data_IF_890311186422
#
_entry.id   IF_890311186422
#
_cell.length_a   1.000
_cell.length_b   1.000
_cell.length_c   1.000
_cell.angle_alpha   90.00
_cell.angle_beta   90.00
_cell.angle_gamma   90.00
#
_symmetry.space_group_name_H-M   'P 1'
#
loop_
_entity.id
_entity.type
_entity.pdbx_description
1 polymer ?
#
# COMPACT_ATOMS: atom_id res chain seq x y z
N UNK A 1 17.61 -18.28 -5.06
CA UNK A 1 16.83 -17.22 -4.57
C UNK A 1 15.35 -17.80 -4.33
N UNK A 2 14.83 -17.43 -5.44
CA UNK A 2 13.19 -17.48 -5.59
C UNK A 2 13.06 -19.16 -5.57
N UNK A 3 13.90 -20.34 -5.98
CA UNK A 3 13.36 -21.43 -5.62
C UNK A 3 13.30 -21.61 -4.15
N UNK A 4 14.15 -21.42 -3.20
CA UNK A 4 15.06 -21.37 -1.83
C UNK A 4 13.41 -21.33 -1.32
N UNK A 5 13.24 -19.13 -1.07
CA UNK A 5 11.77 -18.76 -0.62
C UNK A 5 10.42 -19.53 -1.10
N UNK A 6 10.52 -19.76 -2.52
CA UNK A 6 9.13 -20.84 -2.71
C UNK A 6 9.10 -21.86 -1.97
N UNK A 7 10.16 -22.90 -1.37
CA UNK A 7 10.36 -24.16 -0.97
C UNK A 7 10.06 -23.69 0.71
N UNK A 8 10.41 -22.95 1.17
CA UNK A 8 10.55 -21.85 2.57
C UNK A 8 9.03 -21.91 2.52
N UNK A 9 8.74 -21.11 1.50
CA UNK A 9 7.09 -20.62 1.81
C UNK A 9 5.57 -22.19 1.55
N UNK A 10 6.44 -23.06 0.98
CA UNK A 10 5.55 -23.85 0.42
C UNK A 10 5.49 -25.07 2.02
N UNK A 11 6.73 -24.94 2.33
CA UNK A 11 7.32 -25.78 3.79
C UNK A 11 6.63 -25.00 4.53
N UNK A 12 6.31 -23.81 5.13
CA UNK A 12 5.57 -22.88 6.09
C UNK A 12 3.87 -23.39 6.21
N UNK A 13 3.48 -22.64 5.01
CA UNK A 13 2.22 -23.39 4.50
C UNK A 13 1.82 -24.67 4.79
N UNK A 14 2.56 -25.84 4.08
CA UNK A 14 2.00 -26.63 4.95
C UNK A 14 2.02 -27.54 6.17
N UNK A 15 3.10 -26.43 7.23
CA UNK A 15 3.04 -26.60 8.61
C UNK A 15 1.81 -25.89 8.95
N UNK A 16 1.39 -24.96 8.55
CA UNK A 16 0.28 -23.85 8.85
C UNK A 16 -1.29 -24.56 8.58
N UNK A 17 -1.38 -25.41 7.55
CA UNK A 17 -2.12 -26.39 6.75
C UNK A 17 -2.59 -27.83 8.00
N UNK A 18 -1.58 -28.14 8.74
CA UNK A 18 -1.07 -29.39 9.25
C UNK A 18 -1.70 -28.97 10.86
N UNK A 19 -1.83 -27.59 11.42
CA UNK A 19 -1.56 -26.98 12.64
C UNK A 19 -3.59 -26.65 12.41
N UNK A 20 -3.68 -26.02 11.46
CA UNK A 20 -4.93 -25.68 11.28
C UNK A 20 -6.15 -27.00 11.16
N UNK A 21 -5.77 -28.26 10.74
CA UNK A 21 -6.19 -29.49 10.46
C UNK A 21 -6.48 -30.14 11.94
N UNK A 22 -5.46 -29.81 12.03
CA UNK A 22 -5.08 -30.70 13.77
C UNK A 22 -6.38 -30.06 15.21
N UNK A 23 -5.85 -28.39 14.67
CA UNK A 23 -6.85 -27.74 15.90
C UNK A 23 -8.43 -28.02 15.84
N UNK A 24 -8.45 -27.85 14.01
CA UNK A 24 -10.25 -27.76 13.68
C UNK A 24 -10.46 -29.39 14.39
N UNK A 25 -9.69 -30.68 14.25
CA UNK A 25 -10.42 -31.53 14.69
C UNK A 25 -10.27 -32.19 15.97
N UNK A 26 -8.93 -31.20 16.51
CA UNK A 26 -9.87 -30.99 18.50
C UNK A 26 -10.76 -30.54 18.79
N UNK A 27 -11.33 -29.49 17.96
CA UNK A 27 -12.18 -28.58 18.12
C UNK A 27 -13.36 -29.56 18.13
N UNK A 28 -13.71 -30.19 17.19
CA UNK A 28 -14.90 -31.25 16.58
C UNK A 28 -14.79 -32.58 17.61
N UNK A 29 -13.66 -32.69 17.99
CA UNK A 29 -14.10 -33.82 18.90
C UNK A 29 -14.19 -33.20 20.34
N UNK A 30 -13.69 -31.78 20.72
CA UNK A 30 -14.52 -31.14 22.16
C UNK A 30 -16.13 -30.65 21.88
N UNK A 31 -16.52 -30.47 20.59
CA UNK A 31 -18.05 -30.50 20.46
C UNK A 31 -18.67 -31.79 20.58
N UNK A 32 -17.92 -32.81 20.03
CA UNK A 32 -18.86 -33.87 19.98
C UNK A 32 -18.99 -34.36 21.43
N UNK A 33 -17.88 -34.40 22.19
CA UNK A 33 -17.98 -34.60 23.96
C UNK A 33 -19.08 -33.88 24.54
N UNK A 34 -18.76 -32.73 24.46
CA UNK A 34 -19.89 -31.62 24.72
C UNK A 34 -21.21 -31.91 24.18
N UNK A 35 -21.42 -32.32 23.25
CA UNK A 35 -22.78 -32.87 22.55
C UNK A 35 -23.54 -34.25 23.26
N UNK A 36 -22.43 -35.11 23.84
CA UNK A 36 -22.83 -36.39 24.27
C UNK A 36 -22.92 -35.94 25.91
N UNK A 37 -22.16 -35.12 26.73
CA UNK A 37 -22.48 -34.85 28.01
C UNK A 37 -24.22 -33.94 28.22
N UNK A 38 -24.07 -32.95 27.25
CA UNK A 38 -25.56 -32.82 27.05
C UNK A 38 -26.98 -33.20 27.05
N UNK A 39 -26.95 -34.59 25.83
CA UNK A 39 -27.84 -35.32 26.26
C UNK A 39 -28.15 -35.99 27.73
N UNK A 40 -26.49 -36.67 27.98
CA UNK A 40 -26.96 -37.05 29.80
C UNK A 40 -27.42 -36.24 30.62
N UNK A 41 -27.03 -34.56 30.61
CA UNK A 41 -27.43 -33.79 31.59
C UNK A 41 -29.54 -34.26 31.05
N UNK A 42 -29.77 -33.99 29.75
CA UNK A 42 -31.21 -33.87 29.25
C UNK A 42 -31.42 -35.29 30.23
N UNK A 43 -31.13 -36.16 29.82
CA UNK A 43 -31.98 -37.96 30.48
C UNK A 43 -31.93 -37.73 31.75
N UNK A 44 -30.85 -37.31 32.71
CA UNK A 44 -30.75 -37.47 34.31
C UNK A 44 -31.79 -36.59 34.34
N UNK A 45 -31.54 -35.33 33.80
CA UNK A 45 -33.19 -33.99 34.32
C UNK A 45 -34.24 -34.86 33.81
N UNK A 46 -34.65 -35.88 32.93
CA UNK A 46 -35.94 -35.76 33.01
C UNK A 46 -36.06 -37.60 33.78
N UNK A 47 -35.39 -38.07 33.92
CA UNK A 47 -35.75 -39.13 35.10
C UNK A 47 -35.83 -38.61 36.65
N UNK A 48 -35.09 -37.61 36.83
CA UNK A 48 -35.32 -37.12 38.01
C UNK A 48 -36.65 -35.91 38.45
N UNK A 49 -36.95 -35.27 37.43
CA UNK A 49 -38.35 -35.31 37.03
C UNK A 49 -39.39 -36.30 36.98
N UNK A 50 -39.33 -37.18 37.12
CA UNK A 50 -40.41 -38.97 37.20
C UNK A 50 -40.05 -39.34 38.73
N UNK A 51 -38.96 -39.23 39.16
CA UNK A 51 -38.60 -39.56 40.65
C UNK A 51 -39.24 -38.76 41.47
N UNK A 52 -40.77 -38.85 42.02
CA UNK A 52 -40.90 -37.51 43.11
C UNK A 52 -40.54 -37.78 44.49
N UNK A 53 -39.87 -38.59 45.02
CA UNK A 53 -39.63 -38.77 46.31
C UNK A 53 -37.75 -39.32 46.43
N UNK A 54 -37.06 -38.46 46.79
CA UNK A 54 -35.88 -38.64 47.69
C UNK A 54 -35.55 -37.10 48.35
N UNK A 55 -34.65 -37.04 49.13
CA UNK A 55 -34.17 -35.62 50.10
C UNK A 55 -33.41 -34.73 49.42
N UNK A 56 -33.66 -33.50 49.44
CA UNK A 56 -32.30 -32.37 48.02
C UNK A 56 -31.83 -32.16 48.16
N UNK A 57 -30.70 -32.56 49.48
CA UNK A 57 -29.20 -31.78 50.00
C UNK A 57 -28.52 -32.73 49.34
N UNK A 58 -28.57 -34.09 49.61
CA UNK A 58 -27.11 -34.23 48.43
C UNK A 58 -26.60 -34.51 46.69
N UNK A 59 -27.73 -34.10 46.09
CA UNK A 59 -28.14 -33.80 44.60
C UNK A 59 -27.53 -32.60 44.31
N UNK A 60 -27.82 -31.54 45.16
CA UNK A 60 -27.47 -30.07 44.81
C UNK A 60 -25.78 -30.05 44.57
N UNK A 61 -24.71 -30.49 45.69
CA UNK A 61 -23.83 -30.55 45.54
C UNK A 61 -23.01 -31.44 44.30
N UNK A 62 -23.33 -32.54 44.28
CA UNK A 62 -22.77 -33.19 42.57
C UNK A 62 -23.13 -32.52 41.71
N UNK A 63 -24.68 -31.85 41.29
CA UNK A 63 -24.63 -30.88 40.25
C UNK A 63 -23.57 -29.64 39.91
N UNK A 64 -23.48 -28.78 41.30
CA UNK A 64 -22.80 -27.89 41.01
C UNK A 64 -21.09 -27.97 41.32
N UNK A 65 -21.03 -29.63 41.58
CA UNK A 65 -19.44 -29.79 41.48
C UNK A 65 -19.23 -30.36 39.92
N UNK A 66 -20.24 -31.01 39.20
CA UNK A 66 -20.17 -30.93 37.55
C UNK A 66 -19.90 -29.86 37.06
N UNK A 67 -20.74 -28.49 37.04
CA UNK A 67 -21.06 -27.23 36.74
C UNK A 67 -19.86 -26.77 36.78
N UNK A 68 -19.27 -26.75 38.47
CA UNK A 68 -17.71 -25.92 38.21
C UNK A 68 -16.90 -26.52 37.51
N UNK A 69 -16.42 -27.82 37.16
CA UNK A 69 -16.04 -28.88 36.56
C UNK A 69 -15.79 -28.35 34.72
N UNK A 70 -16.87 -28.22 34.72
CA UNK A 70 -17.33 -27.70 33.14
C UNK A 70 -17.01 -26.31 32.92
N UNK A 71 -17.13 -25.24 33.88
CA UNK A 71 -16.63 -23.86 33.91
C UNK A 71 -15.74 -23.51 34.06
N UNK A 72 -14.83 -24.76 34.82
CA UNK A 72 -12.98 -25.03 34.34
C UNK A 72 -12.69 -24.84 33.37
N UNK A 73 -13.23 -26.04 32.49
CA UNK A 73 -12.59 -26.83 31.60
C UNK A 73 -12.94 -26.09 30.89
N UNK A 74 -13.98 -24.68 29.94
CA UNK A 74 -13.91 -24.20 29.54
C UNK A 74 -13.84 -22.60 29.59
N UNK A 75 -12.78 -22.80 30.30
CA UNK A 75 -12.45 -21.63 31.28
C UNK A 75 -11.66 -20.38 29.77
N UNK A 76 -12.23 -19.77 28.82
CA UNK A 76 -11.50 -18.87 28.35
C UNK A 76 -9.69 -18.46 28.64
N UNK A 77 -9.69 -18.07 29.72
CA UNK A 77 -8.31 -17.69 30.35
C UNK A 77 -7.17 -18.70 30.62
N UNK A 78 -8.16 -20.07 30.18
CA UNK A 78 -7.03 -21.28 30.57
C UNK A 78 -6.07 -21.44 28.71
N UNK A 79 -6.80 -21.00 27.50
CA UNK A 79 -6.17 -21.10 26.51
C UNK A 79 -4.95 -20.47 26.21
N UNK A 80 -4.01 -21.22 26.36
CA UNK A 80 -2.37 -20.86 26.51
C UNK A 80 -2.12 -20.86 25.37
N UNK A 81 -1.75 -19.36 24.27
CA UNK A 81 -1.14 -19.81 23.16
C UNK A 81 0.16 -19.85 23.56
N UNK A 82 1.07 -20.71 22.33
CA UNK A 82 2.56 -21.38 22.73
C UNK A 82 3.15 -20.10 22.36
N UNK A 83 3.52 -19.89 23.49
CA UNK A 83 4.69 -18.89 23.65
C UNK A 83 6.29 -19.39 23.10
N UNK A 84 6.07 -20.37 22.68
CA UNK A 84 7.37 -20.96 22.58
C UNK A 84 7.76 -20.88 20.73
N UNK A 85 6.33 -20.98 19.96
CA UNK A 85 5.85 -21.15 18.62
C UNK A 85 5.78 -19.27 18.26
N UNK A 86 4.87 -19.07 19.12
CA UNK A 86 4.81 -16.97 18.97
C UNK A 86 6.26 -16.74 18.68
N UNK A 87 7.40 -16.53 19.98
CA UNK A 87 8.54 -16.26 19.89
C UNK A 87 9.21 -16.77 18.83
N UNK A 88 9.31 -17.94 18.22
CA UNK A 88 9.95 -18.63 16.84
C UNK A 88 9.20 -17.70 15.61
N UNK A 89 7.99 -17.30 15.87
CA UNK A 89 6.99 -16.87 14.63
C UNK A 89 8.25 -15.07 14.71
N UNK A 90 7.65 -14.85 15.62
CA UNK A 90 8.23 -13.38 16.15
C UNK A 90 10.03 -13.17 15.55
N UNK A 91 11.03 -13.90 16.23
CA UNK A 91 12.41 -14.34 15.64
C UNK A 91 12.65 -14.32 14.05
N UNK A 92 11.42 -15.51 13.10
CA UNK A 92 11.51 -15.55 11.73
C UNK A 92 11.26 -13.95 11.17
N UNK A 93 9.95 -13.72 11.67
CA UNK A 93 9.27 -12.15 11.06
C UNK A 93 11.16 -11.43 11.02
N UNK A 94 11.61 -11.32 12.16
CA UNK A 94 12.62 -9.93 12.64
C UNK A 94 13.30 -10.42 11.65
N UNK A 95 14.22 -11.58 11.50
CA UNK A 95 15.48 -11.90 10.56
C UNK A 95 14.71 -11.64 8.92
N UNK A 96 13.61 -12.23 8.15
CA UNK A 96 13.25 -11.71 6.97
C UNK A 96 13.15 -10.10 7.35
N UNK A 97 12.64 -9.59 7.91
CA UNK A 97 12.89 -7.80 7.74
C UNK A 97 13.96 -7.37 7.74
N UNK A 98 14.81 -7.99 8.60
CA UNK A 98 16.65 -7.73 8.62
C UNK A 98 17.03 -8.35 6.91
N UNK A 99 16.57 -9.37 6.93
CA UNK A 99 17.00 -9.54 5.21
C UNK A 99 16.77 -8.53 4.09
N UNK A 100 15.48 -8.13 4.55
CA UNK A 100 14.60 -7.36 3.34
C UNK A 100 15.38 -6.40 3.58
N UNK A 101 15.46 -5.73 4.53
CA UNK A 101 16.75 -4.42 4.96
C UNK A 101 17.83 -4.37 3.99
N UNK A 102 18.93 -5.25 4.68
CA UNK A 102 20.06 -5.58 3.84
C UNK A 102 19.81 -5.57 2.10
N UNK A 103 19.39 -5.82 2.24
CA UNK A 103 18.74 -5.67 0.01
C UNK A 103 18.35 -4.03 -0.37
N UNK A 104 17.74 -3.14 0.55
CA UNK A 104 17.59 -2.13 0.45
C UNK A 104 18.90 -0.95 -0.46
N UNK A 105 19.95 -1.34 0.01
CA UNK A 105 21.37 -0.71 -1.21
C UNK A 105 21.30 -1.29 -2.06
N UNK A 106 21.04 -2.44 -2.62
CA UNK A 106 21.44 -3.02 -3.94
C UNK A 106 20.30 -2.93 -4.68
N UNK A 107 18.97 -2.53 -4.07
CA UNK A 107 17.86 -2.04 -4.75
C UNK A 107 17.96 -0.81 -5.05
N UNK A 108 18.50 0.04 -4.34
CA UNK A 108 18.58 1.30 -4.55
C UNK A 108 19.72 1.43 -5.30
N UNK A 109 21.16 0.87 -5.67
CA UNK A 109 21.85 0.97 -6.49
C UNK A 109 21.30 0.24 -8.11
N UNK A 110 20.19 -0.58 -7.89
CA UNK A 110 19.83 -1.49 -9.33
C UNK A 110 18.52 -0.28 -9.66
N UNK A 111 18.17 0.69 -9.34
CA UNK A 111 17.43 1.67 -9.88
C UNK A 111 18.07 2.14 -10.33
N UNK A 112 18.89 3.24 -9.42
CA UNK A 112 19.66 4.17 -9.79
C UNK A 112 20.70 3.60 -11.28
N UNK A 113 20.82 2.83 -11.66
CA UNK A 113 21.51 2.61 -12.69
C UNK A 113 20.47 2.40 -14.21
N UNK A 114 19.45 2.98 -13.85
CA UNK A 114 18.20 3.31 -14.56
C UNK A 114 18.15 4.51 -14.97
N UNK A 115 18.77 5.34 -14.28
CA UNK A 115 18.03 6.96 -13.52
C UNK A 115 18.65 7.74 -15.74
N UNK A 116 17.43 8.30 -15.60
CA UNK A 116 17.68 9.41 -16.48
C UNK A 116 17.44 10.90 -16.96
N UNK A 117 18.27 11.75 -17.46
CA UNK A 117 18.41 12.64 -17.43
C UNK A 117 16.90 13.42 -17.87
N UNK A 118 16.25 14.58 -17.08
CA UNK A 118 15.60 15.10 -17.21
C UNK A 118 15.27 16.65 -17.03
N UNK A 119 14.80 17.47 -17.88
CA UNK A 119 14.44 19.10 -17.40
C UNK A 119 13.23 19.48 -17.92
N UNK A 120 12.17 20.26 -16.73
CA UNK A 120 11.27 20.54 -17.25
C UNK A 120 11.21 21.55 -18.81
N UNK A 121 9.74 21.14 -19.54
CA UNK A 121 9.62 22.09 -20.77
C UNK A 121 8.60 23.38 -20.15
N UNK A 122 9.51 24.42 -20.46
CA UNK A 122 8.46 25.49 -19.79
C UNK A 122 7.32 25.85 -21.07
N UNK A 123 7.67 25.44 -22.16
CA UNK A 123 6.58 25.51 -23.05
C UNK A 123 5.08 24.94 -22.54
N UNK A 124 4.89 23.89 -21.65
CA UNK A 124 4.31 23.25 -21.76
C UNK A 124 3.83 23.57 -20.10
N UNK A 125 4.14 24.20 -19.06
CA UNK A 125 4.22 24.86 -18.04
C UNK A 125 3.18 25.65 -18.30
N UNK A 126 2.19 25.33 -16.80
CA UNK A 126 1.10 26.38 -16.43
C UNK A 126 1.45 28.19 -16.26
N UNK A 127 0.79 28.92 -16.53
CA UNK A 127 1.29 30.21 -16.28
C UNK A 127 1.28 30.72 -14.66
N UNK A 128 0.84 29.53 -14.04
CA UNK A 128 1.12 29.90 -12.30
C UNK A 128 2.40 29.05 -11.88
N UNK A 129 2.89 28.07 -13.29
CA UNK A 129 4.12 27.85 -12.41
C UNK A 129 5.58 28.60 -13.30
N UNK A 130 6.67 28.50 -12.58
CA UNK A 130 7.97 29.35 -12.30
C UNK A 130 9.01 27.73 -13.09
N UNK A 131 9.25 27.90 -13.45
CA UNK A 131 10.30 26.94 -13.75
C UNK A 131 11.67 27.51 -13.71
N UNK A 132 12.55 26.47 -13.03
CA UNK A 132 13.89 27.38 -12.58
C UNK A 132 14.60 27.24 -14.14
N UNK A 133 15.88 28.03 -14.21
CA UNK A 133 16.94 28.05 -15.16
C UNK A 133 17.34 26.53 -15.86
N UNK A 134 17.57 25.75 -14.72
CA UNK A 134 17.96 25.06 -14.65
C UNK A 134 17.29 23.33 -15.30
N UNK A 135 16.05 23.98 -15.34
CA UNK A 135 14.46 23.30 -15.74
C UNK A 135 14.33 21.86 -14.69
N UNK A 136 15.01 21.91 -13.80
CA UNK A 136 14.71 20.98 -12.66
C UNK A 136 13.73 21.20 -11.39
N UNK A 137 13.40 22.74 -11.37
CA UNK A 137 12.56 22.98 -10.15
C UNK A 137 11.21 23.50 -11.01
N UNK A 138 10.21 23.41 -10.08
CA UNK A 138 8.70 23.60 -10.44
C UNK A 138 8.15 24.31 -9.05
N UNK A 139 8.07 25.84 -9.35
CA UNK A 139 7.25 26.91 -7.98
C UNK A 139 6.12 27.16 -8.49
N UNK A 140 4.78 26.68 -7.68
CA UNK A 140 3.42 27.51 -7.81
C UNK A 140 4.09 29.22 -7.68
N UNK A 141 3.15 29.93 -8.18
CA UNK A 141 2.73 31.55 -8.04
C UNK A 141 0.97 32.11 -8.29
N UNK A 142 1.09 32.98 -7.69
CA UNK A 142 -0.20 33.37 -7.30
C UNK A 142 -0.51 34.39 -8.57
N UNK A 143 0.73 34.91 -9.09
CA UNK A 143 0.32 35.69 -10.17
C UNK A 143 0.92 35.14 -11.50
N UNK A 144 0.24 35.35 -12.19
CA UNK A 144 0.20 35.21 -14.14
C UNK A 144 1.05 35.16 -14.84
N UNK A 145 2.12 34.69 -15.12
CA UNK A 145 3.32 34.99 -15.46
C UNK A 145 2.70 35.11 -17.48
N UNK A 146 3.70 36.18 -17.91
CA UNK A 146 3.27 36.74 -19.39
C UNK A 146 4.66 35.69 -19.89
N UNK A 147 3.58 34.47 -20.51
CA UNK A 147 4.52 33.71 -21.17
C UNK A 147 3.93 33.35 -22.58
N UNK A 148 4.71 33.06 -24.09
CA UNK A 148 3.71 32.79 -25.05
C UNK A 148 2.91 31.81 -24.98
N UNK A 149 1.62 32.29 -26.22
CA UNK A 149 0.82 30.59 -25.99
C UNK A 149 1.73 29.63 -27.03
N UNK A 150 1.32 28.67 -26.74
CA UNK A 150 1.75 27.41 -27.36
C UNK A 150 0.98 26.22 -27.13
N UNK A 151 0.46 25.47 -27.97
CA UNK A 151 -0.31 24.17 -27.61
C UNK A 151 -0.34 23.13 -26.98
N UNK A 152 0.77 22.91 -26.43
CA UNK A 152 1.00 21.69 -25.54
C UNK A 152 1.24 22.26 -23.88
N UNK A 153 0.79 23.70 -23.60
CA UNK A 153 0.49 24.67 -22.58
C UNK A 153 -0.64 24.20 -22.16
N UNK A 154 -0.77 23.16 -20.28
CA UNK A 154 -1.45 23.52 -19.81
C UNK A 154 -2.42 24.85 -19.03
N UNK A 155 -3.51 24.81 -19.59
CA UNK A 155 -4.11 26.30 -19.14
C UNK A 155 -4.74 26.33 -17.79
N UNK A 156 -5.14 25.07 -17.67
CA UNK A 156 -6.44 24.91 -16.26
C UNK A 156 -5.65 24.00 -15.18
N UNK A 157 -5.09 22.95 -15.34
CA UNK A 157 -3.91 22.39 -14.00
C UNK A 157 -2.35 22.85 -14.20
N UNK A 158 -1.98 22.97 -12.70
CA UNK A 158 -0.84 23.31 -12.91
C UNK A 158 0.23 22.27 -12.86
N UNK A 159 0.33 22.07 -14.40
CA UNK A 159 1.32 20.60 -14.80
C UNK A 159 1.95 21.42 -15.30
N UNK A 160 3.18 20.39 -15.35
CA UNK A 160 4.54 20.45 -16.23
C UNK A 160 4.81 19.35 -16.91
N UNK A 161 5.13 19.13 -17.70
CA UNK A 161 5.70 18.02 -18.86
C UNK A 161 7.53 17.89 -18.55
N UNK A 162 8.37 16.87 -18.68
CA UNK A 162 9.73 16.76 -19.17
C UNK A 162 9.64 17.03 -20.59
N UNK A 163 11.13 17.72 -20.90
CA UNK A 163 10.86 18.16 -22.43
C UNK A 163 11.85 16.97 -23.19
N UNK A 164 12.18 15.71 -22.84
CA UNK A 164 12.39 14.06 -22.73
C UNK A 164 11.43 13.87 -23.07
N UNK A 165 11.14 12.58 -23.66
CA UNK A 165 10.12 11.68 -23.58
C UNK A 165 11.12 10.33 -23.94
N UNK A 166 10.25 9.28 -23.48
CA UNK A 166 10.81 7.86 -23.76
C UNK A 166 9.92 6.88 -24.48
N UNK A 167 10.73 5.58 -24.88
CA UNK A 167 9.64 5.11 -26.06
C UNK A 167 9.93 3.30 -25.93
N UNK A 168 11.27 3.04 -24.68
CA UNK A 168 11.80 2.19 -24.74
C UNK A 168 12.82 1.84 -23.44
N UNK A 169 12.58 0.48 -23.22
CA UNK A 169 14.10 0.37 -21.76
C UNK A 169 13.44 0.78 -20.69
N UNK A 170 13.99 0.80 -19.34
CA UNK A 170 13.89 0.98 -18.19
C UNK A 170 14.18 2.81 -17.93
N UNK A 171 13.52 3.40 -17.19
CA UNK A 171 13.70 4.62 -16.54
C UNK A 171 13.74 5.03 -15.83
N UNK A 172 14.63 5.89 -14.24
CA UNK A 172 14.14 6.18 -12.87
C UNK A 172 14.26 7.45 -12.62
N UNK A 173 14.17 7.77 -12.37
CA UNK A 173 13.75 9.82 -12.21
C UNK A 173 13.23 9.90 -10.00
N UNK A 174 14.11 10.68 -9.39
CA UNK A 174 13.99 11.18 -8.16
C UNK A 174 13.10 12.62 -7.82
N UNK A 175 12.20 12.92 -7.36
CA UNK A 175 11.83 14.26 -6.96
C UNK A 175 11.23 14.46 -5.65
N UNK A 176 12.04 15.67 -5.00
CA UNK A 176 11.95 16.17 -3.96
C UNK A 176 10.65 16.90 -3.78
N UNK A 177 9.89 16.18 -2.85
CA UNK A 177 9.09 17.38 -2.23
C UNK A 177 8.41 17.50 -0.81
N UNK A 178 9.70 17.97 -0.22
CA UNK A 178 10.15 17.92 0.91
C UNK A 178 9.35 19.77 1.70
N UNK A 179 8.34 19.48 2.86
CA UNK A 179 7.77 20.57 3.33
C UNK A 179 6.91 20.93 2.11
N UNK A 180 6.02 19.64 1.69
CA UNK A 180 4.95 20.27 0.14
C UNK A 180 3.59 19.19 1.22
N UNK A 181 2.51 19.82 0.83
CA UNK A 181 1.32 19.27 1.69
C UNK A 181 0.12 18.42 0.57
N UNK A 182 0.13 19.06 -0.84
CA UNK A 182 -0.16 19.14 -2.06
C UNK A 182 1.04 18.93 -3.09
N UNK A 183 0.84 17.54 -3.90
CA UNK A 183 1.32 17.56 -5.22
C UNK A 183 1.12 16.06 -6.12
N UNK A 184 1.20 16.43 -7.33
CA UNK A 184 1.41 15.11 -7.94
C UNK A 184 2.11 14.70 -8.99
N UNK A 185 2.48 13.48 -8.96
CA UNK A 185 3.65 13.06 -9.87
C UNK A 185 3.31 12.05 -10.84
N UNK A 186 3.76 11.95 -12.06
CA UNK A 186 3.23 10.67 -12.66
C UNK A 186 4.26 10.97 -14.29
N UNK A 187 3.61 9.75 -15.27
CA UNK A 187 3.72 9.96 -16.07
C UNK A 187 2.85 9.65 -16.99
N UNK A 188 3.32 10.17 -18.24
CA UNK A 188 2.08 10.57 -19.31
C UNK A 188 2.30 10.12 -21.04
N UNK A 189 1.28 10.09 -21.68
CA UNK A 189 1.43 10.18 -23.23
C UNK A 189 1.54 11.64 -23.61
N UNK A 190 2.22 11.80 -24.73
CA UNK A 190 1.89 13.26 -25.19
C UNK A 190 0.74 13.26 -25.48
N UNK A 191 -0.58 12.96 -25.61
CA UNK A 191 -1.43 12.74 -26.08
C UNK A 191 -2.83 13.45 -24.91
N UNK A 192 -1.98 13.83 -23.93
CA UNK A 192 -3.01 13.97 -22.49
C UNK A 192 -3.50 15.37 -22.65
N UNK A 193 -4.79 15.21 -23.05
CA UNK A 193 -5.35 16.67 -22.50
C UNK A 193 -4.66 18.03 -22.26
N UNK A 194 -4.67 18.73 -22.86
CA UNK A 194 -3.70 19.98 -22.41
C UNK A 194 -5.13 21.56 -21.99
N UNK A 195 -6.06 21.27 -22.58
CA UNK A 195 -7.06 22.77 -22.77
C UNK A 195 -7.63 22.22 -21.72
N UNK A 196 -9.10 22.94 -21.32
CA UNK A 196 -10.61 22.47 -20.95
C UNK A 196 -10.85 22.47 -19.35
N UNK A 197 -11.95 22.75 -18.95
CA UNK A 197 -12.63 23.05 -17.56
C UNK A 197 -13.10 21.46 -17.14
N UNK A 198 -12.57 20.39 -17.19
CA UNK A 198 -12.36 19.21 -16.86
C UNK A 198 -11.63 18.58 -16.44
N UNK A 199 -11.59 17.42 -15.69
CA UNK A 199 -10.82 17.11 -14.96
C UNK A 199 -9.89 15.93 -16.37
N UNK A 200 -10.21 15.92 -17.08
CA UNK A 200 -9.50 15.37 -18.09
C UNK A 200 -8.01 16.19 -18.72
N UNK A 201 -7.76 17.39 -18.40
CA UNK A 201 -6.41 17.65 -18.05
C UNK A 201 -5.91 17.27 -16.90
N UNK A 202 -6.20 16.71 -15.77
CA UNK A 202 -5.64 16.20 -14.63
C UNK A 202 -4.81 15.15 -14.44
N UNK A 203 -3.59 15.33 -14.01
CA UNK A 203 -2.90 13.98 -14.15
C UNK A 203 -3.44 12.54 -13.22
N UNK A 204 -3.93 11.56 -14.03
CA UNK A 204 -4.33 9.98 -13.81
C UNK A 204 -5.82 10.37 -13.71
N UNK A 205 -6.42 11.48 -14.17
CA UNK A 205 -8.03 11.28 -14.88
C UNK A 205 -8.34 11.26 -15.72
N UNK A 206 -7.11 11.00 -16.88
CA UNK A 206 -7.67 10.60 -17.88
C UNK A 206 -6.96 9.02 -18.06
N UNK A 207 -7.22 8.02 -19.37
CA UNK A 207 -6.40 7.07 -19.92
C UNK A 207 -5.04 7.44 -20.22
N UNK A 208 -4.83 8.31 -20.28
CA UNK A 208 -3.39 8.92 -20.84
C UNK A 208 -2.08 9.15 -20.11
N UNK A 209 -2.47 9.15 -18.49
CA UNK A 209 -1.21 9.12 -17.60
C UNK A 209 -1.63 8.26 -16.64
N UNK A 210 -0.58 8.11 -15.32
CA UNK A 210 -0.83 7.36 -14.48
C UNK A 210 -0.34 8.16 -13.36
N UNK A 211 -0.96 8.72 -12.21
CA UNK A 211 -0.65 9.97 -11.30
C UNK A 211 -0.29 9.02 -9.76
N UNK A 212 0.63 9.35 -8.92
CA UNK A 212 1.24 9.19 -7.48
C UNK A 212 0.16 11.09 -7.24
N UNK A 213 -0.49 11.11 -6.36
CA UNK A 213 -1.40 12.41 -5.83
C UNK A 213 -0.92 11.98 -4.29
N UNK A 214 -0.78 12.95 -3.58
CA UNK A 214 0.03 13.37 -2.27
C UNK A 214 -1.02 14.74 -1.91
N UNK A 215 -1.91 14.34 -0.77
CA UNK A 215 -2.63 15.14 -0.62
C UNK A 215 -3.12 15.72 0.85
N UNK A 216 -2.58 16.38 1.66
CA UNK A 216 -2.91 16.74 3.04
C UNK A 216 -2.76 15.40 4.10
N UNK A 217 -1.88 14.65 3.45
CA UNK A 217 -1.59 13.34 4.16
C UNK A 217 -1.21 12.33 3.57
N UNK A 218 -2.57 12.12 2.91
CA UNK A 218 -2.92 10.45 2.24
C UNK A 218 -2.16 10.75 1.05
N UNK A 219 -2.19 9.27 0.40
CA UNK A 219 -1.69 9.03 -0.91
C UNK A 219 -2.47 8.40 -1.56
N UNK A 220 -2.79 8.71 -3.10
CA UNK A 220 -3.76 8.14 -3.76
C UNK A 220 -2.78 7.70 -5.35
N UNK A 221 -3.17 6.37 -5.79
CA UNK A 221 -2.79 6.64 -7.23
C UNK A 221 -4.08 6.74 -7.88
N UNK A 222 -3.54 7.42 -8.91
CA UNK A 222 -4.62 7.63 -9.98
C UNK A 222 -4.38 7.35 -11.52
N UNK A 223 -5.27 6.55 -11.83
CA UNK A 223 -5.38 6.40 -13.69
C UNK A 223 -6.73 6.46 -14.11
N UNK A 224 -6.95 6.63 -15.82
CA UNK A 224 -8.16 6.39 -15.90
C UNK A 224 -9.58 7.19 -15.11
N UNK A 225 -9.01 7.71 -14.27
CA UNK A 225 -10.33 8.85 -13.51
C UNK A 225 -10.77 7.82 -12.64
N UNK A 226 -9.83 7.05 -12.12
CA UNK A 226 -9.73 5.92 -10.75
C UNK A 226 -9.23 5.75 -9.95
N UNK A 227 -9.75 5.96 -8.39
CA UNK A 227 -9.15 6.35 -7.08
C UNK A 227 -8.52 5.10 -7.09
N UNK A 228 -7.10 4.86 -6.51
CA UNK A 228 -6.40 4.31 -5.43
C UNK A 228 -6.05 4.66 -4.32
N UNK A 229 -7.07 4.90 -3.02
CA UNK A 229 -6.35 5.54 -2.01
C UNK A 229 -5.57 4.57 -1.29
N UNK A 230 -4.35 4.55 -0.47
CA UNK A 230 -3.00 3.71 -0.13
C UNK A 230 -3.32 4.09 1.10
N UNK A 231 -2.86 2.87 2.05
CA UNK A 231 -3.24 2.76 3.04
C UNK A 231 -1.65 3.02 4.21
N UNK A 232 -0.97 4.24 3.71
CA UNK A 232 0.14 4.45 4.05
C UNK A 232 0.27 5.43 5.04
N UNK A 233 0.75 5.52 6.23
CA UNK A 233 0.75 6.30 6.90
C UNK A 233 1.92 7.45 7.42
N UNK A 234 3.04 7.22 6.79
CA UNK A 234 4.62 7.46 6.66
C UNK A 234 4.74 8.73 5.28
N UNK A 235 4.96 10.15 5.56
CA UNK A 235 5.39 11.00 4.74
C UNK A 235 6.91 10.57 4.16
N UNK A 236 6.96 11.01 3.09
CA UNK A 236 8.72 10.62 2.39
C UNK A 236 9.26 12.29 2.11
N UNK A 237 10.22 12.48 1.88
CA UNK A 237 10.46 13.75 1.31
C UNK A 237 11.42 13.38 -0.12
N UNK A 238 10.89 12.50 -0.70
CA UNK A 238 11.38 12.22 -1.88
C UNK A 238 10.94 11.17 -2.85
N UNK A 239 10.18 10.99 -3.49
CA UNK A 239 9.70 10.04 -4.24
C UNK A 239 10.10 9.62 -5.84
N UNK A 240 10.39 8.29 -5.58
CA UNK A 240 11.53 7.47 -6.83
C UNK A 240 10.23 6.98 -8.18
N UNK A 241 9.81 7.47 -8.84
CA UNK A 241 9.31 7.00 -10.34
C UNK A 241 9.94 6.10 -10.91
N UNK A 242 9.33 4.92 -11.17
CA UNK A 242 10.61 4.12 -12.29
C UNK A 242 9.47 3.57 -13.22
N UNK A 243 10.08 3.36 -14.61
CA UNK A 243 9.27 3.23 -15.12
C UNK A 243 9.83 1.68 -16.18
N UNK A 244 8.72 0.67 -16.97
CA UNK A 244 9.61 -0.43 -17.47
C UNK A 244 8.56 -0.85 -19.24
N UNK A 245 9.03 -0.26 -19.88
CA UNK A 245 8.46 -0.55 -21.59
C UNK A 245 8.28 -1.88 -21.55
N UNK A 246 9.21 -2.53 -21.11
CA UNK A 246 9.30 -4.75 -21.48
C UNK A 246 8.28 -4.77 -20.57
N UNK A 247 8.11 -4.36 -19.12
CA UNK A 247 7.60 -4.68 -18.25
C UNK A 247 6.08 -4.26 -18.32
N UNK A 248 5.59 -3.52 -18.67
CA UNK A 248 4.41 -2.74 -18.63
C UNK A 248 4.20 -1.92 -17.35
N UNK A 249 5.31 -1.46 -16.61
CA UNK A 249 5.36 -0.83 -15.66
C UNK A 249 5.69 0.45 -15.32
N UNK A 250 4.63 0.66 -14.28
CA UNK A 250 5.01 2.57 -13.91
C UNK A 250 4.59 2.13 -12.38
N UNK A 251 6.03 2.47 -11.60
CA UNK A 251 6.09 2.37 -10.13
C UNK A 251 6.25 3.53 -9.35
N UNK A 252 5.79 4.18 -8.15
CA UNK A 252 5.94 4.86 -7.04
C UNK A 252 6.59 4.08 -5.91
N UNK A 253 7.77 4.75 -5.93
CA UNK A 253 8.08 4.36 -4.65
C UNK A 253 8.99 5.45 -3.28
N UNK A 254 8.86 5.49 -2.30
CA UNK A 254 9.15 6.37 -1.43
C UNK A 254 10.81 5.95 -0.82
N UNK A 255 11.81 7.10 -1.72
CA UNK A 255 13.40 6.78 -1.73
C UNK A 255 13.84 6.77 -0.49
N UNK A 256 13.55 7.42 0.37
CA UNK A 256 14.31 7.49 1.68
C UNK A 256 14.58 5.70 2.63
N UNK A 257 13.54 4.92 2.47
CA UNK A 257 13.09 3.51 2.60
C UNK A 257 13.11 2.38 1.68
N UNK A 258 13.20 3.01 0.51
CA UNK A 258 13.08 2.46 -0.85
C UNK A 258 11.56 1.58 -0.83
N UNK A 259 10.35 2.18 -0.09
CA UNK A 259 9.17 1.57 0.21
C UNK A 259 8.42 1.34 -1.04
N UNK A 260 7.90 0.72 -1.46
CA UNK A 260 6.81 0.79 -3.04
C UNK A 260 5.74 1.08 -2.24
N UNK A 261 5.20 2.16 -2.89
CA UNK A 261 3.80 3.05 -2.71
C UNK A 261 2.78 2.53 -3.83
N UNK A 262 3.22 2.33 -5.08
CA UNK A 262 2.09 1.75 -6.00
C UNK A 262 2.96 1.64 -7.09
N UNK A 263 2.41 0.40 -7.94
CA UNK A 263 2.62 -0.19 -9.23
C UNK A 263 1.50 -0.04 -10.49
N UNK A 264 1.54 0.44 -11.13
CA UNK A 264 -0.08 0.11 -12.12
C UNK A 264 0.84 -0.88 -13.67
N UNK A 265 0.16 -2.14 -13.48
CA UNK A 265 0.30 -2.81 -14.72
C UNK A 265 -0.08 -2.13 -15.48
N UNK A 266 0.21 -1.28 -16.36
CA UNK A 266 -0.37 -0.74 -17.83
C UNK A 266 -0.36 -1.31 -19.19
N UNK A 267 0.95 -2.59 -18.59
CA UNK A 267 0.79 -3.70 -20.19
C UNK A 267 1.27 -2.57 -21.37
N UNK A 268 1.28 -3.25 -22.56
CA UNK A 268 1.92 -2.50 -23.63
C UNK A 268 1.43 -1.00 -23.43
N UNK A 269 2.56 0.04 -23.41
CA UNK A 269 2.40 1.35 -23.91
C UNK A 269 2.46 1.58 -25.44
N UNK A 270 2.04 2.40 -25.74
CA UNK A 270 1.42 2.62 -27.24
C UNK A 270 2.08 4.02 -27.61
N UNK A 271 2.83 4.95 -26.92
CA UNK A 271 3.45 5.76 -27.15
C UNK A 271 4.40 6.39 -26.30
N UNK A 272 5.21 7.07 -26.44
CA UNK A 272 6.46 7.82 -25.57
C UNK A 272 5.79 8.56 -24.42
N UNK A 273 6.54 7.99 -23.44
CA UNK A 273 5.93 8.47 -21.84
C UNK A 273 7.08 10.09 -21.71
N UNK A 274 6.26 11.19 -21.19
CA UNK A 274 7.06 12.12 -20.04
C UNK A 274 6.65 12.47 -19.09
N UNK A 275 7.97 12.47 -18.32
CA UNK A 275 7.32 13.08 -16.86
C UNK A 275 6.69 14.04 -16.64
N UNK A 276 5.37 14.12 -15.97
CA UNK A 276 4.32 15.06 -15.62
C UNK A 276 4.77 15.52 -13.64
N UNK A 277 4.23 16.45 -13.80
CA UNK A 277 4.60 17.23 -12.54
C UNK A 277 3.72 18.43 -12.40
N UNK A 278 3.31 17.90 -10.74
CA UNK A 278 1.97 19.06 -10.46
C UNK A 278 2.30 19.75 -8.92
N UNK A 279 3.22 20.64 -8.96
CA UNK A 279 3.52 21.24 -7.22
C UNK A 279 2.11 21.36 -6.38
N UNK A 280 0.63 21.84 -6.87
CA UNK A 280 -0.05 21.78 -6.28
C UNK A 280 -0.16 23.78 -6.13
N UNK A 281 -1.36 23.88 -5.89
CA UNK A 281 -1.58 25.42 -5.74
C UNK A 281 -0.85 25.78 -3.91
N UNK A 282 -0.31 26.88 -3.55
CA UNK A 282 -0.43 27.49 -2.21
C UNK A 282 -1.75 27.16 -1.45
N UNK A 283 -1.98 26.71 -0.25
CA UNK A 283 -2.82 26.48 0.60
C UNK A 283 -1.96 27.49 1.73
N UNK A 284 -2.43 28.57 1.34
CA UNK A 284 -1.94 29.88 2.32
C UNK A 284 -0.86 29.52 3.54
N UNK A 285 0.49 29.38 2.35
CA UNK A 285 1.54 29.38 2.71
C UNK A 285 2.05 28.19 2.76
N UNK A 286 1.11 26.63 3.22
CA UNK A 286 1.44 25.54 3.53
C UNK A 286 2.49 24.78 2.53
N UNK A 287 1.87 25.58 1.43
CA UNK A 287 2.39 24.41 0.02
C UNK A 287 3.45 25.29 -1.06
N UNK A 288 3.78 26.29 0.00
CA UNK A 288 5.01 27.24 -1.06
C UNK A 288 5.75 26.94 -1.08
N UNK A 289 6.26 25.95 -1.31
CA UNK A 289 8.21 24.98 -1.66
C UNK A 289 7.71 24.27 -2.91
N UNK A 290 8.79 24.76 -4.05
CA UNK A 290 9.03 23.66 -5.21
C UNK A 290 9.25 22.15 -5.46
N UNK A 291 8.45 21.96 -5.88
CA UNK A 291 9.06 20.14 -6.19
C UNK A 291 10.59 20.28 -6.76
N UNK A 292 11.25 19.58 -6.59
CA UNK A 292 12.74 19.52 -7.60
C UNK A 292 13.17 18.20 -8.03
N UNK A 293 13.22 18.10 -9.54
CA UNK A 293 14.00 16.78 -10.02
C UNK A 293 15.90 16.96 -9.25
N UNK A 294 15.46 15.61 -8.64
CA UNK A 294 17.17 15.32 -7.63
C UNK A 294 17.92 14.45 -9.24
N UNK A 295 19.06 15.55 -9.86
CA UNK A 295 20.01 15.20 -10.57
C UNK A 295 20.98 14.16 -9.81
N UNK A 296 21.16 13.03 -10.89
CA UNK A 296 22.11 11.52 -10.25
C UNK A 296 23.56 11.81 -10.11
#
# INVERSE_FOLDING_TARGET
MRRVLEEDCRITLSLLEMEETAAVQALDNLIETNCVLLRDIEVQLNEEMKENDIQPGDRVTVYEDRVQELLTATDPGLIKLDETKSDQLLGLTNNLLLFIRSQIPIAKRLLKSYSSGVVLDPSTAHPKLIISFEGDCATFTDVWQDVPEHEGRFDNTLNVLSLQCWDSGRHYWEVDVSGKIYWELGLTYSSIPRKGQKEDCWLGRHSESWCLEYFDGDYTAWHGGIAHPLPISSCFHRIGIFCSFPGGLVTFLGVDSMTPLYSFGAGRFTDSLHLALCPGHDLQGTNSKPIKICQS
#
